data_IF_006165116917
#
_entry.id   IF_006165116917
#
_cell.length_a   1.000
_cell.length_b   1.000
_cell.length_c   1.000
_cell.angle_alpha   90.00
_cell.angle_beta   90.00
_cell.angle_gamma   90.00
#
_symmetry.space_group_name_H-M   'P 1'
#
loop_
_entity.id
_entity.type
_entity.pdbx_description
1 polymer ?
#
# COMPACT_ATOMS: atom_id res chain seq x y z
N UNK A 1 -24.59 -3.85 -18.63
CA UNK A 1 -24.12 -3.82 -17.42
C UNK A 1 -23.34 -4.81 -17.06
N UNK A 2 -21.77 -4.64 -17.13
CA UNK A 2 -20.76 -5.66 -16.98
C UNK A 2 -20.96 -5.01 -15.73
N UNK A 3 -21.37 -6.39 -14.66
CA UNK A 3 -20.88 -6.25 -13.22
C UNK A 3 -19.39 -6.64 -13.02
N UNK A 4 -18.15 -5.47 -12.58
CA UNK A 4 -16.73 -5.73 -12.80
C UNK A 4 -16.77 -6.61 -11.20
N UNK A 5 -16.21 -7.85 -11.03
CA UNK A 5 -15.81 -8.71 -9.76
C UNK A 5 -14.92 -8.17 -8.97
N UNK A 6 -15.11 -7.87 -7.79
CA UNK A 6 -14.41 -7.40 -6.41
C UNK A 6 -13.03 -6.86 -6.81
N UNK A 7 -12.44 -8.13 -7.04
CA UNK A 7 -11.18 -8.18 -7.46
C UNK A 7 -10.57 -7.23 -8.76
N UNK A 8 -11.35 -7.06 -9.77
CA UNK A 8 -11.28 -6.79 -10.98
C UNK A 8 -11.63 -5.05 -10.19
N UNK A 9 -12.28 -4.29 -9.72
CA UNK A 9 -12.83 -3.20 -8.86
C UNK A 9 -11.16 -2.85 -8.22
N UNK A 10 -11.16 -3.99 -7.50
CA UNK A 10 -9.54 -3.24 -6.39
C UNK A 10 -8.31 -3.28 -7.62
N UNK A 11 -8.54 -3.95 -8.74
CA UNK A 11 -7.25 -3.86 -9.55
C UNK A 11 -7.37 -2.46 -10.58
N UNK A 12 -8.47 -2.23 -10.90
CA UNK A 12 -8.86 -1.17 -11.36
C UNK A 12 -7.95 0.10 -10.62
N UNK A 13 -8.91 0.35 -8.97
CA UNK A 13 -8.21 1.42 -8.37
C UNK A 13 -6.77 1.44 -8.06
N UNK A 14 -6.03 0.36 -8.15
CA UNK A 14 -4.48 0.15 -7.79
C UNK A 14 -3.71 0.21 -8.61
N UNK A 15 -4.67 0.64 -10.26
CA UNK A 15 -3.98 1.09 -11.23
C UNK A 15 -3.95 2.59 -11.63
N UNK A 16 -4.71 3.15 -10.27
CA UNK A 16 -4.59 4.88 -10.79
C UNK A 16 -3.28 5.39 -9.71
N UNK A 17 -2.86 4.64 -9.15
CA UNK A 17 -1.52 4.72 -8.29
C UNK A 17 -0.40 5.03 -9.45
N UNK A 18 -0.41 3.94 -10.29
CA UNK A 18 1.03 4.20 -11.02
C UNK A 18 0.81 5.57 -11.86
N UNK A 19 -0.52 6.47 -12.36
CA UNK A 19 -0.62 7.69 -12.88
C UNK A 19 -0.09 8.94 -11.91
N UNK A 20 -0.02 8.40 -10.95
CA UNK A 20 -0.21 9.38 -9.68
C UNK A 20 1.44 10.27 -9.75
N UNK A 21 1.90 11.31 -10.24
CA UNK A 21 3.32 11.96 -10.10
C UNK A 21 3.95 12.06 -8.47
N UNK A 22 5.12 11.84 -8.06
CA UNK A 22 5.16 11.78 -6.81
C UNK A 22 5.26 13.68 -6.91
N UNK A 23 4.76 13.95 -5.80
CA UNK A 23 5.28 15.39 -4.93
C UNK A 23 6.54 15.24 -4.10
N UNK A 24 7.42 16.11 -4.90
CA UNK A 24 8.85 15.99 -4.57
C UNK A 24 9.60 15.89 -3.29
N UNK A 25 10.77 15.67 -3.43
CA UNK A 25 11.33 15.19 -2.35
C UNK A 25 12.50 16.79 -1.15
N UNK A 26 12.42 16.35 -0.11
CA UNK A 26 12.98 17.27 0.95
C UNK A 26 14.06 16.04 1.42
N UNK A 27 13.97 14.70 1.80
CA UNK A 27 14.67 14.16 2.02
C UNK A 27 15.33 12.72 1.44
N UNK A 28 14.51 12.69 0.21
CA UNK A 28 14.95 11.19 -0.48
C UNK A 28 14.10 10.42 -0.79
N UNK A 29 12.76 10.47 -0.21
CA UNK A 29 11.32 9.68 0.44
C UNK A 29 10.40 10.22 -0.62
N UNK A 30 9.64 9.37 -1.27
CA UNK A 30 8.30 10.03 -1.66
C UNK A 30 7.19 10.29 -0.57
N UNK A 31 6.32 11.35 -1.11
CA UNK A 31 5.39 11.46 -0.10
C UNK A 31 4.13 10.55 -1.72
N UNK A 32 3.43 9.80 -0.64
CA UNK A 32 1.89 9.76 -0.95
C UNK A 32 0.77 10.67 -1.33
N UNK A 33 0.70 11.51 -2.48
CA UNK A 33 -0.29 12.06 -2.35
C UNK A 33 -1.73 11.58 -2.46
N UNK A 34 -2.75 12.29 -2.03
CA UNK A 34 -4.13 11.63 -1.09
C UNK A 34 -4.36 11.49 -2.91
N UNK A 35 -5.45 10.74 -3.27
CA UNK A 35 -5.72 10.44 -4.66
C UNK A 35 -7.16 9.65 -4.34
N UNK A 36 -8.22 9.72 -5.06
CA UNK A 36 -9.61 9.12 -4.68
C UNK A 36 -9.98 7.31 -4.82
N UNK A 37 -8.73 7.13 -5.90
CA UNK A 37 -9.03 5.97 -5.27
C UNK A 37 -8.44 4.83 -3.98
N UNK A 38 -7.63 6.27 -2.88
CA UNK A 38 -7.44 5.41 -1.44
C UNK A 38 -8.31 5.41 -0.69
N UNK A 39 -9.92 6.45 -1.16
CA UNK A 39 -10.86 7.21 -0.22
C UNK A 39 -11.95 5.32 -0.42
N UNK A 40 -11.79 5.52 -2.08
CA UNK A 40 -12.92 4.05 -2.43
C UNK A 40 -12.74 3.08 -1.87
N UNK A 41 -11.26 2.46 -2.39
CA UNK A 41 -10.53 1.15 -1.39
C UNK A 41 -10.38 0.90 -0.08
N UNK A 42 -10.48 2.18 0.74
CA UNK A 42 -10.82 2.19 2.22
C UNK A 42 -12.34 2.16 2.77
N UNK A 43 -13.37 2.47 1.74
CA UNK A 43 -14.75 2.60 1.74
C UNK A 43 -14.90 1.20 1.43
N UNK A 44 -14.00 0.06 0.70
CA UNK A 44 -14.42 -0.85 0.45
C UNK A 44 -14.10 -2.12 1.90
N UNK A 45 -13.44 -1.42 2.83
CA UNK A 45 -13.09 -1.94 4.13
C UNK A 45 -12.43 -3.39 3.67
N UNK A 46 -12.85 -3.86 5.90
CA UNK A 46 -11.67 -5.19 5.55
C UNK A 46 -12.52 -6.36 4.66
N UNK A 47 -13.56 -6.38 4.37
CA UNK A 47 -13.11 -6.61 2.43
C UNK A 47 -12.36 -7.55 1.46
N UNK A 48 -11.58 -6.05 1.12
CA UNK A 48 -10.59 -6.27 0.33
C UNK A 48 -9.17 -6.75 0.83
N UNK A 49 -9.44 -6.65 2.12
CA UNK A 49 -7.74 -6.46 2.63
C UNK A 49 -7.19 -8.11 2.36
N UNK A 50 -7.48 -9.59 2.14
CA UNK A 50 -6.58 -10.59 1.72
C UNK A 50 -6.36 -10.14 0.24
N UNK A 51 -7.16 -9.82 -0.89
CA UNK A 51 -7.22 -9.27 -1.94
C UNK A 51 -5.47 -8.07 -1.79
N UNK A 52 -6.03 -7.44 -1.09
CA UNK A 52 -4.45 -6.01 -1.14
C UNK A 52 -3.12 -7.17 -0.60
N UNK A 53 -3.34 -7.76 0.26
CA UNK A 53 -2.32 -8.74 0.68
C UNK A 53 -1.76 -9.70 -0.58
N UNK A 54 -2.92 -10.04 -1.39
CA UNK A 54 -2.10 -11.53 -2.49
C UNK A 54 -1.59 -10.16 -3.37
N UNK A 55 -1.64 -8.93 -3.36
CA UNK A 55 -1.09 -7.90 -4.82
C UNK A 55 0.23 -7.45 -4.15
N UNK A 56 0.39 -7.58 -2.74
CA UNK A 56 1.74 -6.98 -2.03
C UNK A 56 2.55 -8.20 -2.21
N UNK A 57 2.44 -9.48 -2.25
CA UNK A 57 3.26 -10.50 -2.84
C UNK A 57 3.81 -10.63 -4.08
N UNK A 58 2.95 -10.57 -5.11
CA UNK A 58 2.54 -10.90 -6.70
C UNK A 58 3.69 -9.74 -7.27
N UNK A 59 4.50 -8.98 -6.66
CA UNK A 59 5.68 -8.52 -7.27
C UNK A 59 5.02 -7.35 -8.10
N UNK A 60 4.51 -6.18 -7.32
CA UNK A 60 3.34 -4.88 -7.66
C UNK A 60 4.98 -3.86 -7.61
N UNK A 61 4.33 -2.71 -8.30
CA UNK A 61 5.50 -1.33 -8.29
C UNK A 61 5.58 -1.03 -7.07
N UNK A 62 6.71 -0.78 -6.52
CA UNK A 62 7.13 -0.52 -5.20
C UNK A 62 6.04 0.98 -4.55
N UNK A 63 6.08 1.60 -5.56
CA UNK A 63 4.70 2.53 -5.40
C UNK A 63 3.81 2.36 -5.20
N UNK A 64 3.00 1.28 -5.95
CA UNK A 64 1.62 0.38 -5.68
C UNK A 64 1.47 -0.12 -4.62
N UNK A 65 2.80 -0.76 -3.99
CA UNK A 65 2.94 -1.52 -2.65
C UNK A 65 2.52 -0.56 -1.40
N UNK A 66 3.84 0.49 -1.61
CA UNK A 66 3.09 1.94 -0.33
C UNK A 66 2.23 2.61 -0.26
N UNK A 67 1.00 2.88 -1.54
CA UNK A 67 -0.25 2.71 -1.62
C UNK A 67 -0.86 1.90 -0.85
N UNK A 68 -0.80 0.55 -0.84
CA UNK A 68 -1.16 -0.65 -0.87
C UNK A 68 -1.31 -0.61 0.94
N UNK A 69 -0.24 -0.69 1.18
CA UNK A 69 0.13 -0.59 2.70
C UNK A 69 -0.44 0.69 3.33
N UNK A 70 -0.74 2.27 3.24
CA UNK A 70 -1.60 2.94 3.34
C UNK A 70 -2.68 3.40 3.61
N UNK A 71 -3.78 2.44 2.39
CA UNK A 71 -4.53 1.29 2.45
C UNK A 71 -4.72 0.84 3.54
N UNK A 72 -4.16 0.25 4.03
CA UNK A 72 -4.18 -1.47 4.84
C UNK A 72 -4.54 -0.59 6.17
N UNK A 73 -3.13 0.11 6.33
CA UNK A 73 -3.08 0.88 7.91
C UNK A 73 -4.26 1.88 7.84
N UNK A 74 -5.10 2.53 7.05
CA UNK A 74 -6.49 3.25 6.80
C UNK A 74 -7.61 2.59 7.34
N UNK A 75 -7.74 1.13 6.73
CA UNK A 75 -8.64 0.31 7.19
C UNK A 75 -8.89 -0.36 8.54
N UNK A 76 -7.63 0.15 9.21
CA UNK A 76 -7.38 -0.70 10.30
C UNK A 76 -7.66 -2.23 10.71
N UNK A 77 -7.44 -2.96 9.85
CA UNK A 77 -7.33 -4.42 10.07
C UNK A 77 -6.23 -4.85 11.17
N UNK A 78 -6.28 -5.07 12.21
CA UNK A 78 -4.81 -5.67 12.98
C UNK A 78 -4.43 -6.86 12.05
N UNK A 79 -5.68 -7.65 11.49
CA UNK A 79 -4.78 -8.91 11.04
C UNK A 79 -3.81 -8.37 9.44
N UNK A 80 -3.63 -7.78 9.07
CA UNK A 80 -2.05 -6.72 8.46
C UNK A 80 -1.22 -7.17 9.77
N UNK A 81 -0.89 -6.83 10.41
CA UNK A 81 0.35 -6.46 11.40
C UNK A 81 1.46 -7.17 10.75
N UNK A 82 1.19 -9.00 10.95
CA UNK A 82 2.15 -9.60 10.72
C UNK A 82 2.75 -10.04 9.26
N UNK A 83 2.16 -9.77 8.24
CA UNK A 83 2.13 -9.37 6.93
C UNK A 83 3.04 -8.38 6.76
N UNK A 84 2.35 -7.02 7.36
CA UNK A 84 3.36 -5.95 7.79
C UNK A 84 4.52 -5.98 8.03
N UNK A 85 4.96 -6.42 9.05
CA UNK A 85 6.09 -6.78 9.80
C UNK A 85 7.30 -8.03 8.78
N UNK A 86 6.89 -8.48 8.28
CA UNK A 86 7.22 -9.46 7.06
C UNK A 86 7.59 -8.72 6.06
N UNK A 87 6.63 -7.18 4.99
CA UNK A 87 7.23 -6.92 3.92
C UNK A 87 8.27 -5.86 4.45
N UNK A 88 7.58 -5.44 5.68
CA UNK A 88 9.17 -4.56 6.10
C UNK A 88 10.47 -5.30 6.24
N UNK A 89 10.51 -6.27 6.84
CA UNK A 89 11.37 -6.81 6.75
C UNK A 89 12.09 -7.49 5.63
N UNK A 90 11.46 -7.92 4.45
CA UNK A 90 11.92 -8.07 3.19
C UNK A 90 12.22 -6.65 2.79
N UNK A 91 11.98 -5.76 2.99
CA UNK A 91 12.65 -4.27 2.19
C UNK A 91 14.07 -3.82 2.77
N UNK A 92 13.67 -3.97 4.15
CA UNK A 92 14.85 -3.74 5.11
C UNK A 92 15.88 -4.69 4.53
N UNK A 93 16.24 -5.78 4.46
CA UNK A 93 17.08 -6.96 3.70
C UNK A 93 17.21 -6.49 2.50
N UNK A 94 17.25 -5.62 2.14
CA UNK A 94 17.27 -5.73 0.12
C UNK A 94 19.16 -4.77 0.07
N UNK A 95 20.02 -5.20 -0.20
CA UNK A 95 21.38 -5.05 -0.58
C UNK A 95 21.38 -3.20 -0.58
N UNK A 96 20.80 -3.31 -1.49
CA UNK A 96 20.70 -1.79 -2.68
C UNK A 96 19.16 -0.97 -2.31
N UNK A 97 18.90 0.14 -1.77
CA UNK A 97 17.93 0.99 -1.93
C UNK A 97 17.18 1.67 -2.73
N UNK A 98 16.77 1.98 -3.10
CA UNK A 98 15.43 3.08 -3.73
C UNK A 98 15.08 3.92 -3.11
N UNK A 99 14.71 5.57 -3.52
CA UNK A 99 13.53 5.95 -2.80
C UNK A 99 12.21 5.65 -2.27
N UNK A 100 12.00 4.39 -3.10
CA UNK A 100 10.19 3.55 -3.39
C UNK A 100 10.76 2.53 -1.81
N UNK A 101 11.61 1.98 -1.94
CA UNK A 101 11.74 1.08 -0.74
C UNK A 101 11.68 1.83 0.54
N UNK A 102 12.32 3.31 0.60
CA UNK A 102 12.16 3.90 1.81
C UNK A 102 11.13 3.87 2.04
N UNK A 103 9.94 4.66 0.83
CA UNK A 103 8.50 4.91 1.41
C UNK A 103 7.89 3.48 1.40
N UNK A 104 7.93 2.33 1.15
CA UNK A 104 7.47 1.07 1.89
C UNK A 104 7.83 0.46 3.30
N UNK A 105 8.86 0.87 3.22
CA UNK A 105 9.54 0.43 4.79
C UNK A 105 8.66 2.20 5.53
N UNK A 106 8.84 2.79 5.32
CA UNK A 106 8.39 4.50 5.99
C UNK A 106 6.75 3.77 6.58
N UNK A 107 5.84 3.47 4.81
CA UNK A 107 4.33 3.34 5.49
C UNK A 107 4.09 2.29 6.42
N UNK A 108 5.12 0.90 6.44
CA UNK A 108 5.03 -0.26 7.22
C UNK A 108 5.46 0.32 8.55
N UNK A 109 6.14 1.11 8.65
CA UNK A 109 6.65 1.60 10.12
C UNK A 109 5.32 2.19 10.73
N UNK A 110 4.86 3.45 10.04
CA UNK A 110 3.46 4.18 10.49
C UNK A 110 2.27 3.08 10.40
N UNK A 111 2.11 1.87 9.78
CA UNK A 111 1.01 1.45 9.87
C UNK A 111 1.52 0.14 11.30
N UNK A 112 2.28 -0.19 11.29
CA UNK A 112 2.79 -1.19 12.38
C UNK A 112 2.33 0.15 14.11
N UNK A 113 2.81 1.07 13.54
CA UNK A 113 2.78 1.99 14.92
C UNK A 113 1.01 2.16 15.47
N UNK A 114 0.95 2.39 14.31
CA UNK A 114 -0.99 3.08 14.25
C UNK A 114 -1.86 1.76 14.80
N UNK A 115 -1.52 0.53 14.26
CA UNK A 115 -2.40 -0.85 14.20
C UNK A 115 -2.05 -1.27 15.58
N UNK A 116 -0.86 -1.46 16.43
CA UNK A 116 -0.59 -2.21 17.82
C UNK A 116 -1.07 -0.88 19.02
N UNK A 117 -1.36 0.20 18.75
CA UNK A 117 -2.30 1.13 19.96
C UNK A 117 -3.53 0.41 20.18
#
# INVERSE_FOLDING_TARGET
>A
MTSHTLAEQVDSLLSDFDRVEPVTFDLGTPELPEVGAIHELVNMGAEIVPLLLERIQSSGSKKRIAYIVLVLNRIGDTKVLAPLLDLRARYQDLETKDEWDYAVIGQCNLAIEQLQK
#
